data_IF_757181774465
#
_entry.id   IF_757181774465
#
_cell.length_a   1.000
_cell.length_b   1.000
_cell.length_c   1.000
_cell.angle_alpha   90.00
_cell.angle_beta   90.00
_cell.angle_gamma   90.00
#
_symmetry.space_group_name_H-M   'P 1'
#
loop_
_entity.id
_entity.type
_entity.pdbx_description
1 polymer ?
#
# COMPACT_ATOMS: atom_id res chain seq x y z
N UNK A 1 50.31 -41.90 1.53
CA UNK A 1 49.90 -41.21 2.08
C UNK A 1 48.87 -40.70 0.94
N UNK A 2 47.72 -40.73 0.34
CA UNK A 2 46.85 -40.39 -0.10
C UNK A 2 45.62 -40.19 0.28
N UNK A 3 45.32 -38.59 0.90
CA UNK A 3 43.92 -38.11 1.29
C UNK A 3 42.77 -38.09 0.57
N UNK A 4 41.63 -38.66 0.52
CA UNK A 4 40.46 -38.73 -0.08
C UNK A 4 40.33 -37.13 0.06
N UNK A 5 39.85 -36.75 -1.26
CA UNK A 5 39.53 -35.86 -2.07
C UNK A 5 37.95 -35.35 -2.35
N UNK A 6 37.05 -36.52 -2.28
CA UNK A 6 35.83 -36.66 -2.43
C UNK A 6 34.79 -36.23 -2.12
N UNK A 7 34.80 -35.77 -0.83
CA UNK A 7 33.68 -35.25 -0.36
C UNK A 7 32.93 -33.64 -0.14
N UNK A 8 34.13 -32.91 -0.20
CA UNK A 8 34.04 -31.39 -0.15
C UNK A 8 33.39 -31.20 -1.56
N UNK A 9 33.40 -31.59 -2.69
CA UNK A 9 32.84 -30.61 -4.25
C UNK A 9 31.35 -30.87 -3.95
N UNK A 10 30.40 -31.67 -3.63
CA UNK A 10 29.39 -31.48 -3.47
C UNK A 10 28.48 -30.90 -2.06
N UNK A 11 29.00 -29.85 -1.82
CA UNK A 11 28.35 -29.47 -0.97
C UNK A 11 28.47 -28.03 -1.26
N UNK A 12 29.45 -27.55 -1.92
CA UNK A 12 29.78 -26.33 -2.40
C UNK A 12 28.49 -25.87 -3.79
N UNK A 13 28.54 -26.97 -4.62
CA UNK A 13 27.32 -26.64 -5.66
C UNK A 13 25.86 -27.12 -4.94
N UNK A 14 25.51 -27.33 -4.22
CA UNK A 14 24.04 -26.98 -3.44
C UNK A 14 23.58 -25.67 -2.72
N UNK A 15 24.78 -25.10 -1.78
CA UNK A 15 24.81 -24.09 -1.77
C UNK A 15 24.08 -22.65 -2.51
N UNK A 16 25.18 -22.78 -3.50
CA UNK A 16 24.52 -21.93 -4.78
C UNK A 16 23.12 -21.70 -5.06
N UNK A 17 22.42 -23.33 -5.41
CA UNK A 17 21.18 -23.19 -5.76
C UNK A 17 20.27 -22.53 -4.53
N UNK A 18 20.55 -23.07 -3.26
CA UNK A 18 19.50 -22.84 -2.06
C UNK A 18 18.94 -20.97 -2.16
N UNK A 19 20.68 -20.18 -2.69
CA UNK A 19 20.31 -18.80 -2.69
C UNK A 19 19.50 -18.37 -3.50
N UNK A 20 18.86 -19.22 -4.69
CA UNK A 20 18.36 -18.79 -5.61
C UNK A 20 16.90 -19.27 -5.65
N UNK A 21 16.03 -19.51 -5.51
CA UNK A 21 14.55 -19.91 -4.89
C UNK A 21 13.85 -18.71 -4.21
N UNK A 22 14.31 -17.77 -4.80
CA UNK A 22 13.01 -16.75 -3.68
C UNK A 22 12.18 -16.48 -5.07
N UNK A 23 10.82 -16.98 -4.24
CA UNK A 23 9.19 -16.74 -5.40
C UNK A 23 9.16 -15.50 -5.24
N UNK A 24 9.26 -14.52 -6.80
CA UNK A 24 8.58 -13.64 -6.99
C UNK A 24 7.36 -13.37 -6.91
N UNK A 25 7.06 -12.57 -5.46
CA UNK A 25 5.84 -12.54 -5.08
C UNK A 25 4.98 -11.16 -5.91
N UNK A 26 4.08 -11.59 -7.16
CA UNK A 26 3.37 -10.53 -7.72
C UNK A 26 2.24 -10.45 -7.01
N UNK A 27 2.19 -9.18 -6.66
CA UNK A 27 0.51 -8.28 -6.01
C UNK A 27 -0.48 -7.94 -7.21
N UNK A 28 -1.61 -8.29 -6.67
CA UNK A 28 -2.61 -8.05 -7.72
C UNK A 28 -2.85 -6.69 -7.71
N UNK A 29 -2.35 -5.94 -6.53
CA UNK A 29 -2.37 -4.31 -6.81
C UNK A 29 -0.95 -3.53 -6.41
N UNK A 30 0.05 -2.95 -6.60
CA UNK A 30 0.90 -2.00 -6.17
C UNK A 30 0.60 -2.01 -4.45
N UNK A 31 1.47 -1.98 -3.57
CA UNK A 31 1.44 -2.17 -2.52
C UNK A 31 1.01 -0.74 -1.63
N UNK A 32 1.88 0.24 -2.81
CA UNK A 32 1.87 1.86 -2.36
C UNK A 32 0.95 2.53 -2.76
N UNK A 33 -0.26 1.76 -3.57
CA UNK A 33 -1.81 2.25 -4.07
C UNK A 33 -2.43 1.54 -2.80
N UNK A 34 -2.34 0.78 -2.84
CA UNK A 34 -3.01 -0.05 -1.40
C UNK A 34 -3.10 0.69 -0.57
N UNK A 35 -1.83 1.07 0.34
CA UNK A 35 -1.55 2.07 1.70
C UNK A 35 -1.96 3.55 1.07
N UNK A 36 -2.22 3.75 0.01
CA UNK A 36 -1.91 4.95 0.01
C UNK A 36 -3.80 5.33 0.29
N UNK A 37 -4.92 4.58 -0.49
CA UNK A 37 -5.70 4.14 -0.44
C UNK A 37 -6.61 4.22 0.89
N UNK A 38 -5.80 3.08 1.37
CA UNK A 38 -6.25 3.01 3.38
C UNK A 38 -6.39 4.69 3.91
N UNK A 39 -5.16 5.26 3.55
CA UNK A 39 -4.91 6.29 4.41
C UNK A 39 -6.09 7.05 3.91
N UNK A 40 -6.23 7.51 2.32
CA UNK A 40 -6.93 8.42 2.14
C UNK A 40 -8.71 8.01 2.84
N UNK A 41 -8.93 7.12 3.24
CA UNK A 41 -10.22 6.35 3.93
C UNK A 41 -9.90 7.03 5.43
N UNK A 42 -8.86 6.91 5.99
CA UNK A 42 -8.81 7.34 7.22
C UNK A 42 -8.79 8.74 6.93
N UNK A 43 -8.07 9.60 6.61
CA UNK A 43 -7.81 11.19 6.44
C UNK A 43 -9.39 12.01 5.83
N UNK A 44 -10.12 10.95 5.02
CA UNK A 44 -11.33 11.51 4.74
C UNK A 44 -12.82 11.21 5.20
N UNK A 45 -12.63 10.19 6.27
CA UNK A 45 -13.66 9.59 6.74
C UNK A 45 -14.57 10.63 7.50
N UNK A 46 -15.75 10.68 8.14
CA UNK A 46 -16.82 11.22 8.62
C UNK A 46 -16.98 10.69 9.93
N UNK A 47 -15.81 10.43 11.19
CA UNK A 47 -16.06 10.19 12.36
C UNK A 47 -17.17 10.67 13.27
N UNK A 48 -18.09 11.37 12.78
CA UNK A 48 -19.38 11.98 13.37
C UNK A 48 -20.25 11.00 13.30
N UNK A 49 -20.66 10.00 12.64
CA UNK A 49 -20.83 9.12 12.08
C UNK A 49 -20.42 7.22 12.90
N UNK A 50 -21.09 6.64 13.32
CA UNK A 50 -20.86 5.81 13.47
C UNK A 50 -20.96 4.73 12.60
N UNK A 51 -20.64 4.86 11.42
CA UNK A 51 -20.84 4.45 10.17
C UNK A 51 -19.16 3.43 9.60
N UNK A 52 -18.84 2.09 9.83
CA UNK A 52 -17.93 1.82 9.55
C UNK A 52 -17.12 2.36 7.91
N UNK A 53 -15.76 2.21 7.99
CA UNK A 53 -15.41 2.14 6.58
C UNK A 53 -15.21 0.43 6.12
N UNK A 54 -15.09 0.08 4.76
CA UNK A 54 -15.09 -1.21 4.38
C UNK A 54 -14.45 -1.17 3.18
N UNK A 55 -13.90 -2.63 3.43
CA UNK A 55 -12.93 -2.87 2.20
C UNK A 55 -13.74 -4.23 1.52
N UNK A 56 -14.26 -4.44 0.04
CA UNK A 56 -14.45 -5.12 -0.67
C UNK A 56 -13.66 -5.64 -1.49
N UNK A 57 -13.37 -6.99 -1.43
CA UNK A 57 -12.51 -7.80 -2.59
C UNK A 57 -13.51 -8.64 -3.58
N UNK A 58 -13.38 -7.89 -5.03
CA UNK A 58 -14.02 -8.47 -5.92
C UNK A 58 -13.31 -9.37 -6.85
N UNK A 59 -13.96 -10.09 -8.18
CA UNK A 59 -12.80 -10.73 -9.06
C UNK A 59 -12.45 -9.73 -10.04
N UNK A 60 -12.75 -8.76 -9.82
CA UNK A 60 -12.51 -7.91 -10.89
C UNK A 60 -12.12 -6.17 -10.36
N UNK A 61 -12.30 -6.18 -9.44
CA UNK A 61 -11.80 -5.10 -8.73
C UNK A 61 -11.63 -5.11 -7.05
N UNK A 62 -11.26 -3.67 -6.04
CA UNK A 62 -10.88 -3.39 -5.07
C UNK A 62 -12.60 -2.63 -5.17
N UNK A 63 -12.81 -2.85 -4.07
CA UNK A 63 -14.26 -1.26 -3.43
C UNK A 63 -13.50 -0.75 -2.00
N UNK A 64 -13.14 0.39 -2.32
CA UNK A 64 -12.76 1.01 -0.81
C UNK A 64 -13.73 1.98 -0.57
N UNK A 65 -14.22 1.71 0.53
CA UNK A 65 -15.51 2.96 1.16
C UNK A 65 -15.43 3.54 2.29
N UNK A 66 -15.63 4.57 2.62
CA UNK A 66 -15.61 5.30 4.35
C UNK A 66 -17.42 6.33 4.05
N UNK A 67 -17.53 6.59 5.40
CA UNK A 67 -18.76 7.40 5.55
C UNK A 67 -18.05 9.15 5.24
N UNK A 68 -18.90 10.00 4.64
CA UNK A 68 -18.85 11.52 4.63
C UNK A 68 -18.77 11.79 2.65
N UNK A 69 -18.90 12.89 2.48
CA UNK A 69 -19.06 13.37 1.28
C UNK A 69 -17.37 14.05 0.71
N UNK A 70 -17.53 14.34 -0.46
CA UNK A 70 -16.72 14.53 -0.89
C UNK A 70 -16.83 16.21 -0.53
N UNK A 71 -15.31 16.96 0.06
CA UNK A 71 -15.70 18.39 0.54
C UNK A 71 -15.46 19.48 -0.56
N UNK A 72 -16.22 20.76 -0.57
CA UNK A 72 -16.38 21.21 -0.73
C UNK A 72 -15.09 22.56 -1.26
N UNK A 73 -14.85 22.95 -2.35
CA UNK A 73 -15.53 22.97 -3.71
C UNK A 73 -15.07 21.52 -4.56
N UNK A 74 -14.66 20.56 -4.09
CA UNK A 74 -14.23 18.79 -5.47
C UNK A 74 -15.54 18.69 -5.52
N UNK A 75 -15.55 18.25 -7.27
CA UNK A 75 -16.71 17.42 -7.72
C UNK A 75 -15.80 16.28 -8.38
N UNK A 76 -16.61 15.32 -8.59
CA UNK A 76 -15.61 14.39 -8.88
C UNK A 76 -15.43 14.35 -10.70
N UNK A 77 -15.67 15.18 -11.23
CA UNK A 77 -14.89 15.80 -12.11
C UNK A 77 -13.06 16.29 -11.99
N UNK A 78 -13.54 17.25 -11.05
CA UNK A 78 -11.89 17.62 -10.36
C UNK A 78 -11.09 16.21 -10.02
N UNK A 79 -11.66 15.23 -9.63
CA UNK A 79 -10.55 14.17 -9.20
C UNK A 79 -10.11 13.54 -10.17
N UNK A 80 -10.48 13.62 -11.70
CA UNK A 80 -10.13 13.11 -12.34
C UNK A 80 -8.43 14.09 -13.15
N UNK A 81 -8.25 15.36 -12.62
CA UNK A 81 -7.51 15.91 -12.81
C UNK A 81 -6.43 16.01 -11.50
N UNK A 82 -5.42 17.20 -11.73
CA UNK A 82 -4.88 17.74 -10.36
C UNK A 82 -5.89 18.35 -10.07
N UNK A 83 -5.86 18.42 -8.58
CA UNK A 83 -6.78 19.03 -7.25
C UNK A 83 -5.83 18.95 -5.86
N UNK A 84 -5.98 19.88 -4.90
CA UNK A 84 -5.80 19.55 -3.91
C UNK A 84 -5.97 18.95 -3.09
N UNK A 85 -5.77 17.73 -2.56
CA UNK A 85 -6.03 16.68 -1.15
C UNK A 85 -6.79 17.63 0.16
N UNK A 86 -7.86 17.85 -0.06
CA UNK A 86 -8.68 18.55 1.27
C UNK A 86 -9.13 17.55 2.07
N UNK A 87 -8.42 16.96 3.22
CA UNK A 87 -8.40 16.17 4.27
C UNK A 87 -9.24 16.54 4.95
N UNK A 88 -10.57 16.23 5.77
CA UNK A 88 -11.26 16.83 6.81
C UNK A 88 -10.35 16.17 7.59
N UNK A 89 -9.87 15.20 8.22
CA UNK A 89 -9.05 15.18 9.39
C UNK A 89 -7.66 15.53 9.47
N UNK A 90 -7.00 16.63 9.22
CA UNK A 90 -5.78 17.32 9.21
C UNK A 90 -5.19 16.58 9.77
N UNK A 91 -5.20 16.18 11.42
CA UNK A 91 -4.51 16.31 11.99
C UNK A 91 -3.45 14.40 11.68
N UNK A 92 -4.64 13.37 11.29
CA UNK A 92 -4.51 12.45 10.79
C UNK A 92 -3.62 12.21 9.57
N UNK A 93 -3.94 13.28 8.69
CA UNK A 93 -3.35 13.81 7.29
C UNK A 93 -1.65 14.19 8.37
N UNK A 94 -1.55 14.83 8.85
CA UNK A 94 -0.40 15.22 9.77
C UNK A 94 0.46 14.21 10.51
N UNK A 95 0.04 13.40 10.87
CA UNK A 95 0.40 12.16 11.79
C UNK A 95 1.44 11.18 10.88
N UNK A 96 0.29 10.66 9.33
CA UNK A 96 1.01 9.79 7.94
C UNK A 96 2.18 10.86 7.61
N UNK A 97 1.94 12.33 7.44
CA UNK A 97 3.03 12.33 7.06
C UNK A 97 4.01 12.61 7.72
N UNK A 98 4.02 13.16 9.33
CA UNK A 98 5.25 12.63 9.54
C UNK A 98 5.69 11.14 9.78
N UNK A 99 5.02 10.12 10.02
CA UNK A 99 5.44 8.75 9.97
C UNK A 99 5.91 8.45 8.31
N UNK A 100 6.21 9.33 7.39
CA UNK A 100 6.86 8.95 6.03
C UNK A 100 5.48 8.35 4.85
N UNK A 101 3.89 8.21 5.70
CA UNK A 101 3.49 6.96 4.96
C UNK A 101 2.91 7.97 3.64
N UNK A 102 2.94 9.51 3.84
CA UNK A 102 2.09 10.26 2.77
C UNK A 102 2.84 11.60 2.70
N UNK A 103 2.98 11.92 1.27
CA UNK A 103 3.13 13.21 1.08
C UNK A 103 2.73 14.66 1.70
N UNK A 104 3.21 15.59 1.61
CA UNK A 104 2.85 16.78 1.87
C UNK A 104 1.66 17.62 1.02
N UNK A 105 2.28 17.58 -0.40
CA UNK A 105 1.29 18.01 -1.31
C UNK A 105 0.79 17.06 -1.77
N UNK A 106 -0.51 16.97 -1.80
CA UNK A 106 -1.45 16.44 -1.91
C UNK A 106 -1.52 15.21 -3.20
N UNK A 107 -0.72 14.46 -3.59
CA UNK A 107 -0.20 14.30 -4.53
C UNK A 107 -0.55 12.25 -4.58
N UNK A 108 -1.79 12.28 -4.98
CA UNK A 108 -1.95 11.04 -5.68
C UNK A 108 -1.32 10.95 -6.79
#
# INVERSE_FOLDING_TARGET
MEQWDGFDKGFQQNSLLLEKSQRDVYWEYPLNAIREAIINVLCHRDYTTGAHSQIRLYVDHLDIWHSGSLPIPLTPELLLGKHDSISRNRKLAESFFYMGLIDRWGSL
#
